data_IF_906931533639
#
_entry.id   IF_906931533639
#
_cell.length_a   1.000
_cell.length_b   1.000
_cell.length_c   1.000
_cell.angle_alpha   90.00
_cell.angle_beta   90.00
_cell.angle_gamma   90.00
#
_symmetry.space_group_name_H-M   'P 1'
#
loop_
_entity.id
_entity.type
_entity.pdbx_description
1 polymer ?
#
# COMPACT_ATOMS: atom_id res chain seq x y z
N UNK A 1 9.85 18.01 29.44
CA UNK A 1 9.88 16.92 28.96
C UNK A 1 9.61 17.47 27.13
N UNK A 2 11.18 17.54 26.54
CA UNK A 2 11.12 18.02 25.34
C UNK A 2 10.50 16.73 24.59
N UNK A 3 9.24 16.77 23.66
CA UNK A 3 9.02 16.04 22.39
C UNK A 3 10.39 16.42 22.07
N UNK A 4 11.06 15.46 21.95
CA UNK A 4 12.23 15.64 20.43
C UNK A 4 11.15 15.62 19.46
N UNK A 5 11.40 15.81 17.98
CA UNK A 5 10.76 16.12 16.93
C UNK A 5 11.54 14.39 16.39
N UNK A 6 10.56 13.90 15.67
CA UNK A 6 10.64 12.59 14.45
C UNK A 6 12.12 12.79 13.83
N UNK A 7 12.76 12.30 13.96
CA UNK A 7 13.91 12.22 13.20
C UNK A 7 14.22 11.09 12.22
N UNK A 8 14.55 11.35 11.13
CA UNK A 8 14.71 10.45 9.94
C UNK A 8 16.16 9.09 10.11
N UNK A 9 15.66 7.90 10.27
CA UNK A 9 17.20 6.94 10.64
C UNK A 9 17.71 7.16 12.22
N UNK A 10 16.78 7.58 12.94
CA UNK A 10 17.28 7.58 14.78
C UNK A 10 17.35 6.42 15.07
N UNK A 11 18.02 5.89 16.21
CA UNK A 11 17.47 4.53 16.88
C UNK A 11 15.92 4.42 17.09
N UNK A 12 14.97 5.47 17.20
CA UNK A 12 13.36 5.19 17.30
C UNK A 12 13.48 4.56 16.08
N UNK A 13 13.63 5.10 14.77
CA UNK A 13 13.18 4.99 13.53
C UNK A 13 13.84 3.21 13.09
N UNK A 14 15.45 3.08 13.57
CA UNK A 14 16.13 1.81 12.89
C UNK A 14 15.16 0.76 13.65
N UNK A 15 14.62 0.71 15.26
CA UNK A 15 13.93 -0.23 15.99
C UNK A 15 12.78 -0.02 15.18
N UNK A 16 11.84 0.60 14.85
CA UNK A 16 10.58 0.69 14.45
C UNK A 16 10.89 -0.18 12.98
N UNK A 17 11.66 -0.18 12.18
CA UNK A 17 11.95 -0.77 11.12
C UNK A 17 12.39 -1.95 11.07
N UNK A 18 13.11 -2.14 12.06
CA UNK A 18 13.79 -3.83 12.77
C UNK A 18 12.13 -4.34 13.33
N UNK A 19 11.61 -4.00 14.08
CA UNK A 19 9.85 -4.47 14.55
C UNK A 19 9.17 -4.92 13.10
N UNK A 20 9.34 -3.96 12.30
CA UNK A 20 8.61 -4.22 10.72
C UNK A 20 8.97 -5.54 10.15
N UNK A 21 10.03 -5.33 10.40
CA UNK A 21 11.23 -6.84 9.32
C UNK A 21 10.87 -7.78 10.43
N UNK A 22 11.38 -7.99 11.54
CA UNK A 22 10.24 -9.56 12.80
C UNK A 22 9.03 -9.65 12.45
N UNK A 23 8.07 -8.82 12.43
CA UNK A 23 6.86 -8.87 11.71
C UNK A 23 6.37 -9.59 10.61
N UNK A 24 7.34 -9.44 9.73
CA UNK A 24 7.23 -9.66 8.22
C UNK A 24 7.38 -10.99 8.42
N UNK A 25 8.58 -11.47 8.98
CA UNK A 25 9.44 -12.05 8.87
C UNK A 25 8.35 -13.50 9.71
N UNK A 26 7.80 -13.00 11.17
CA UNK A 26 6.56 -13.22 11.58
C UNK A 26 5.74 -14.24 10.88
N UNK A 27 5.16 -13.39 9.84
CA UNK A 27 4.11 -13.50 9.12
C UNK A 27 4.26 -14.47 8.08
N UNK A 28 5.45 -14.62 7.21
CA UNK A 28 6.02 -15.22 6.80
C UNK A 28 6.20 -16.54 6.92
N UNK A 29 6.61 -16.72 7.99
CA UNK A 29 6.61 -17.94 9.08
C UNK A 29 4.93 -18.55 9.30
N UNK A 30 4.84 -17.92 9.76
CA UNK A 30 3.69 -17.97 9.90
C UNK A 30 2.04 -18.49 9.08
N UNK A 31 2.21 -17.69 7.86
CA UNK A 31 1.40 -18.37 6.30
C UNK A 31 1.99 -19.92 6.26
N UNK A 32 3.31 -19.67 6.10
CA UNK A 32 3.93 -20.90 5.27
C UNK A 32 3.38 -22.27 6.07
N UNK A 33 3.23 -21.93 7.60
CA UNK A 33 2.55 -22.70 8.68
C UNK A 33 1.25 -23.80 8.32
N UNK A 34 0.24 -22.47 7.73
CA UNK A 34 -1.41 -23.04 7.76
C UNK A 34 -1.47 -23.45 7.00
N UNK A 35 -1.74 -25.04 6.97
CA UNK A 35 -2.58 -25.56 6.03
C UNK A 35 -3.78 -25.66 6.12
N UNK A 36 -4.50 -25.75 7.09
CA UNK A 36 -5.70 -25.26 6.73
C UNK A 36 -6.98 -24.21 6.61
N UNK A 37 -7.57 -24.15 5.14
CA UNK A 37 -8.34 -23.29 4.67
C UNK A 37 -8.57 -21.83 5.49
N UNK A 38 -9.51 -22.74 6.93
CA UNK A 38 -9.91 -21.99 7.97
C UNK A 38 -8.99 -21.16 8.87
N UNK A 39 -7.79 -21.97 9.15
CA UNK A 39 -6.68 -20.62 9.54
C UNK A 39 -6.03 -19.98 8.98
N UNK A 40 -6.73 -20.07 7.58
CA UNK A 40 -6.07 -19.33 6.45
C UNK A 40 -7.03 -17.65 6.80
N UNK A 41 -8.10 -18.55 6.13
CA UNK A 41 -9.20 -17.15 6.36
C UNK A 41 -9.41 -16.60 7.47
N UNK A 42 -9.25 -16.96 8.84
CA UNK A 42 -8.92 -16.71 10.23
C UNK A 42 -7.74 -15.23 10.19
N UNK A 43 -6.87 -15.59 9.99
CA UNK A 43 -5.54 -14.66 9.72
C UNK A 43 -5.79 -13.93 8.68
N UNK A 44 -6.12 -13.50 7.44
CA UNK A 44 -6.72 -12.63 7.05
C UNK A 44 -8.05 -11.89 7.03
N UNK A 45 -9.14 -12.55 7.77
CA UNK A 45 -9.95 -12.21 8.56
C UNK A 45 -9.16 -10.78 10.59
N UNK A 46 -8.44 -11.60 10.78
CA UNK A 46 -7.56 -10.80 11.61
C UNK A 46 -7.36 -9.39 11.10
N UNK A 47 -5.70 -9.67 10.12
CA UNK A 47 -5.52 -8.84 9.45
C UNK A 47 -6.17 -7.71 9.08
N UNK A 48 -7.29 -7.98 8.37
CA UNK A 48 -8.84 -7.02 7.95
C UNK A 48 -9.37 -6.49 8.75
N UNK A 49 -9.71 -6.84 9.70
CA UNK A 49 -10.75 -6.12 10.52
C UNK A 49 -10.06 -5.27 11.48
N UNK A 50 -8.46 -5.74 12.07
CA UNK A 50 -7.58 -5.42 12.91
C UNK A 50 -6.86 -3.77 12.41
N UNK A 51 -6.92 -3.87 10.51
CA UNK A 51 -6.32 -2.61 10.31
C UNK A 51 -8.18 -1.63 10.12
N UNK A 52 -8.41 -2.53 9.83
CA UNK A 52 -10.41 -1.60 9.71
C UNK A 52 -10.19 -0.70 11.07
N UNK A 53 -10.55 -1.55 11.99
CA UNK A 53 -10.21 -1.11 12.93
C UNK A 53 -9.34 0.03 13.83
N UNK A 54 -8.36 -0.11 13.35
CA UNK A 54 -7.02 1.09 13.69
C UNK A 54 -7.45 2.41 12.71
N UNK A 55 -8.16 2.03 11.50
CA UNK A 55 -8.15 3.32 11.32
C UNK A 55 -9.42 3.69 11.30
N UNK A 56 -10.40 3.28 11.45
CA UNK A 56 -11.70 3.37 11.93
C UNK A 56 -11.58 4.36 13.40
N UNK A 57 -10.57 3.84 14.51
CA UNK A 57 -10.12 4.80 16.24
C UNK A 57 -9.96 5.82 15.69
N UNK A 58 -8.49 5.72 14.30
CA UNK A 58 -7.88 6.87 13.89
C UNK A 58 -8.87 8.00 13.09
N UNK A 59 -9.68 7.62 12.44
CA UNK A 59 -10.69 8.41 11.75
C UNK A 59 -11.20 9.12 12.53
N UNK A 60 -12.13 8.74 13.62
CA UNK A 60 -12.98 8.96 15.05
C UNK A 60 -12.04 10.01 15.58
N UNK A 61 -10.62 9.95 16.04
CA UNK A 61 -10.03 10.59 16.80
C UNK A 61 -9.87 12.01 16.26
N UNK A 62 -9.40 11.75 14.69
CA UNK A 62 -8.96 13.22 14.03
C UNK A 62 -10.21 13.71 14.13
N UNK A 63 -11.49 13.07 13.63
CA UNK A 63 -12.71 14.38 13.56
C UNK A 63 -13.28 14.71 14.94
N UNK A 64 -12.83 14.34 16.19
CA UNK A 64 -12.98 14.66 17.38
C UNK A 64 -11.85 15.88 17.71
N UNK A 65 -11.06 16.20 17.43
CA UNK A 65 -10.02 16.99 17.29
C UNK A 65 -10.42 18.09 16.71
N UNK A 66 -10.03 17.74 15.14
CA UNK A 66 -10.06 18.69 13.37
C UNK A 66 -11.54 19.33 13.16
N UNK A 67 -12.93 18.53 13.83
CA UNK A 67 -13.89 18.63 13.16
C UNK A 67 -14.15 17.24 12.61
N UNK A 68 -15.75 17.49 11.50
CA UNK A 68 -15.77 16.59 10.96
C UNK A 68 -16.15 17.42 9.50
N UNK A 69 -15.34 17.27 8.43
CA UNK A 69 -16.14 18.32 6.99
C UNK A 69 -16.42 16.73 6.46
N UNK A 70 -17.75 16.36 5.62
CA UNK A 70 -18.28 15.32 4.95
C UNK A 70 -17.16 14.81 3.80
N UNK A 71 -16.80 16.12 2.53
CA UNK A 71 -16.38 16.34 1.46
C UNK A 71 -14.52 16.00 1.65
N UNK A 72 -14.24 16.24 2.66
CA UNK A 72 -12.75 15.99 2.88
C UNK A 72 -12.56 14.48 3.68
N UNK A 73 -13.30 14.16 4.22
CA UNK A 73 -13.30 12.70 4.88
C UNK A 73 -13.98 11.36 4.24
N UNK A 74 -14.05 11.68 2.95
CA UNK A 74 -14.07 10.46 1.59
C UNK A 74 -13.47 10.33 1.18
N UNK A 75 -12.77 8.55 1.25
CA UNK A 75 -11.36 8.04 1.20
C UNK A 75 -11.66 7.95 -0.64
N UNK A 76 -10.85 9.19 -1.41
CA UNK A 76 -11.00 8.82 -2.78
C UNK A 76 -9.89 9.60 -3.23
N UNK A 77 -8.50 9.16 -1.75
CA UNK A 77 -7.56 9.17 -1.81
C UNK A 77 -7.25 7.80 -2.56
N UNK A 78 -5.53 7.84 -3.56
CA UNK A 78 -5.44 6.55 -3.95
C UNK A 78 -5.47 5.24 -2.69
N UNK A 79 -4.35 5.85 -1.58
CA UNK A 79 -4.32 5.07 -0.70
C UNK A 79 -4.90 4.88 -0.11
N UNK A 80 -6.04 5.33 0.02
CA UNK A 80 -7.10 4.89 1.04
C UNK A 80 -8.01 3.92 0.05
N UNK A 81 -8.03 4.24 -0.91
CA UNK A 81 -8.77 2.91 -2.57
C UNK A 81 -7.87 1.98 -2.15
N UNK A 82 -6.06 2.12 -2.11
CA UNK A 82 -5.88 0.90 -2.05
C UNK A 82 -6.04 -0.03 -1.01
N UNK A 83 -6.20 0.67 0.41
CA UNK A 83 -6.18 0.08 1.46
C UNK A 83 -7.60 -0.65 1.48
N UNK A 84 -8.58 -0.32 1.10
CA UNK A 84 -10.26 -0.44 0.84
C UNK A 84 -9.96 -1.98 -0.13
N UNK A 85 -8.98 -1.92 -1.38
CA UNK A 85 -8.48 -2.97 -2.27
C UNK A 85 -7.77 -3.97 -1.17
N UNK A 86 -7.16 -3.52 -0.10
CA UNK A 86 -6.29 -4.74 0.51
C UNK A 86 -7.30 -5.71 1.07
N UNK A 87 -8.11 -4.41 1.76
CA UNK A 87 -9.44 -5.10 3.16
C UNK A 87 -10.36 -6.07 2.13
N UNK A 88 -10.99 -5.61 0.76
CA UNK A 88 -11.48 -6.36 -0.19
C UNK A 88 -10.90 -8.10 -0.21
N UNK A 89 -9.46 -7.74 -0.65
CA UNK A 89 -8.96 -8.61 -1.01
C UNK A 89 -8.50 -9.87 -0.16
N UNK A 90 -8.36 -9.36 1.42
CA UNK A 90 -8.35 -10.04 2.60
C UNK A 90 -9.52 -10.93 2.67
N UNK A 91 -10.97 -10.43 2.13
CA UNK A 91 -11.48 -11.01 2.33
C UNK A 91 -12.30 -11.97 1.03
N UNK A 92 -12.37 -11.45 -0.05
CA UNK A 92 -12.73 -12.39 -1.14
C UNK A 92 -11.68 -12.50 -2.05
N UNK A 93 -10.54 -12.76 -1.95
CA UNK A 93 -8.97 -13.20 -2.89
C UNK A 93 -9.49 -12.80 -4.31
N UNK A 94 -10.45 -11.88 -4.61
CA UNK A 94 -10.49 -11.15 -5.85
C UNK A 94 -9.13 -10.79 -6.21
N UNK A 95 -8.03 -11.25 -7.80
CA UNK A 95 -7.87 -10.95 -8.19
C UNK A 95 -6.96 -9.43 -8.16
N UNK A 96 -8.32 -8.74 -8.85
CA UNK A 96 -8.00 -7.51 -9.04
C UNK A 96 -7.95 -6.62 -7.98
N UNK A 97 -8.61 -6.96 -6.82
CA UNK A 97 -8.68 -6.35 -5.74
C UNK A 97 -7.32 -6.10 -4.86
N UNK A 98 -6.32 -7.93 -5.26
CA UNK A 98 -5.61 -7.83 -4.49
C UNK A 98 -3.98 -7.09 -5.62
N UNK A 99 -4.13 -6.93 -6.72
CA UNK A 99 -3.80 -6.42 -7.88
C UNK A 99 -3.31 -5.07 -7.90
N UNK A 100 -4.57 -4.14 -7.41
CA UNK A 100 -4.81 -2.77 -6.65
C UNK A 100 -4.24 -2.85 -5.71
N UNK A 101 -4.57 -3.36 -4.65
CA UNK A 101 -3.71 -3.01 -3.39
C UNK A 101 -1.96 -3.34 -3.51
N UNK A 102 -1.76 -4.87 -3.82
CA UNK A 102 -0.04 -4.63 -4.33
C UNK A 102 -0.02 -3.61 -5.04
N UNK A 103 -0.08 -3.26 -6.10
CA UNK A 103 0.71 -2.13 -6.72
C UNK A 103 0.59 -0.32 -6.42
N UNK A 104 -0.76 -0.37 -6.02
CA UNK A 104 -1.10 0.81 -5.00
C UNK A 104 -0.77 1.45 -3.73
N UNK A 105 -0.77 -0.21 -2.93
CA UNK A 105 -0.63 -0.15 -1.92
C UNK A 105 0.56 -0.11 -1.05
N UNK A 106 1.13 -1.42 -1.88
CA UNK A 106 2.42 -1.80 -0.80
C UNK A 106 3.81 -1.26 -1.49
N UNK A 107 3.67 -0.66 -2.61
CA UNK A 107 4.89 0.36 -3.24
C UNK A 107 5.07 1.64 -2.38
N UNK A 108 3.48 2.00 -2.13
CA UNK A 108 3.71 3.01 -1.23
C UNK A 108 3.85 3.06 0.18
N UNK A 109 3.28 1.84 0.56
CA UNK A 109 3.34 1.75 2.26
C UNK A 109 5.17 1.16 2.30
N UNK A 110 5.92 0.79 1.93
CA UNK A 110 7.20 0.31 1.57
C UNK A 110 7.91 1.32 1.57
N UNK A 111 7.59 2.78 0.90
CA UNK A 111 8.51 3.56 0.81
C UNK A 111 8.02 4.75 2.19
N UNK A 112 6.78 4.48 2.54
CA UNK A 112 6.28 5.23 3.46
C UNK A 112 7.06 4.99 5.35
N UNK A 113 7.15 3.55 5.16
CA UNK A 113 8.04 3.23 6.11
C UNK A 113 9.65 3.35 6.02
N UNK A 114 9.94 3.62 4.85
CA UNK A 114 11.77 4.11 4.94
C UNK A 114 11.59 5.32 4.75
N UNK A 115 10.64 6.14 4.19
CA UNK A 115 11.19 7.61 4.47
C UNK A 115 9.88 8.40 5.05
N UNK A 116 9.56 7.51 6.09
CA UNK A 116 8.52 8.74 6.66
C UNK A 116 8.23 10.01 7.09
N UNK A 117 6.96 10.74 6.52
CA UNK A 117 6.74 12.36 6.43
C UNK A 117 6.48 12.59 8.06
N UNK A 118 6.87 12.21 8.81
CA UNK A 118 6.08 12.53 10.20
C UNK A 118 6.49 13.75 10.68
N UNK A 119 5.71 14.93 11.71
CA UNK A 119 5.63 15.74 12.41
C UNK A 119 6.20 15.56 14.04
N UNK A 120 5.28 14.58 14.33
CA UNK A 120 4.85 14.17 15.56
C UNK A 120 5.94 12.96 15.90
N UNK A 121 6.23 13.13 17.44
CA UNK A 121 7.61 12.09 18.04
C UNK A 121 6.79 10.50 17.66
N UNK A 122 7.38 9.16 17.58
CA UNK A 122 6.94 8.09 17.88
C UNK A 122 6.41 7.68 18.75
N UNK A 123 6.27 8.15 19.74
CA UNK A 123 5.24 8.27 21.00
C UNK A 123 4.39 8.56 20.72
N UNK A 124 3.81 9.91 19.80
CA UNK A 124 2.46 9.91 19.22
C UNK A 124 1.06 8.94 18.80
N UNK A 125 0.07 9.18 18.85
CA UNK A 125 -0.49 8.10 18.56
C UNK A 125 -0.90 8.14 16.91
N UNK A 126 -1.07 9.22 16.59
CA UNK A 126 -0.69 9.41 14.41
C UNK A 126 0.70 8.77 14.14
N UNK A 127 1.86 9.19 14.70
CA UNK A 127 2.98 8.21 14.28
C UNK A 127 3.21 7.06 14.65
N UNK A 128 2.59 6.65 15.69
CA UNK A 128 2.43 4.82 15.94
C UNK A 128 1.48 4.39 15.17
N UNK A 129 0.20 4.70 14.98
CA UNK A 129 -0.51 4.36 13.59
C UNK A 129 0.28 4.01 12.36
N UNK A 130 0.51 5.65 12.10
CA UNK A 130 1.07 5.66 10.57
C UNK A 130 2.08 4.46 10.46
N UNK A 131 2.89 3.90 11.51
CA UNK A 131 4.19 2.39 11.05
C UNK A 131 2.76 1.54 11.13
N UNK A 132 1.93 1.40 12.31
CA UNK A 132 1.01 -0.03 12.15
C UNK A 132 0.22 0.02 10.86
N UNK A 133 -0.34 0.67 10.47
CA UNK A 133 -1.03 1.21 9.38
C UNK A 133 -0.29 0.75 8.02
N UNK A 134 0.99 1.02 7.92
CA UNK A 134 1.91 1.03 7.01
C UNK A 134 2.21 -0.43 6.98
N UNK A 135 2.76 -1.00 8.05
CA UNK A 135 3.29 -2.26 7.85
C UNK A 135 2.37 -3.21 7.86
N UNK A 136 1.07 -3.07 7.92
CA UNK A 136 0.24 -3.92 7.94
C UNK A 136 -0.55 -4.33 6.69
N UNK A 137 -0.70 -3.28 5.93
CA UNK A 137 -0.50 -3.06 4.09
C UNK A 137 0.67 -4.47 3.72
N UNK A 138 1.76 -3.75 4.76
CA UNK A 138 2.95 -5.09 4.13
C UNK A 138 2.57 -6.57 4.15
N UNK A 139 2.27 -6.77 5.39
CA UNK A 139 2.03 -7.90 6.06
C UNK A 139 1.02 -8.43 5.37
N UNK A 140 -0.33 -7.68 5.10
CA UNK A 140 -1.53 -8.42 4.88
C UNK A 140 -1.00 -8.99 2.92
N UNK A 141 -0.23 -7.82 2.52
CA UNK A 141 0.19 -8.36 1.01
C UNK A 141 1.15 -9.88 0.39
N UNK A 142 2.28 -9.73 1.76
CA UNK A 142 2.68 -10.92 2.15
C UNK A 142 1.93 -12.07 2.55
N UNK A 143 1.05 -12.04 3.29
CA UNK A 143 -0.12 -13.01 3.58
C UNK A 143 -0.82 -13.50 2.75
N UNK A 144 -1.64 -13.01 1.89
CA UNK A 144 -2.09 -13.06 0.62
C UNK A 144 -1.66 -13.78 -0.09
N UNK A 145 -0.03 -13.27 -0.33
CA UNK A 145 0.63 -14.14 -1.51
C UNK A 145 1.19 -15.52 -0.98
N UNK A 146 1.31 -15.77 0.01
CA UNK A 146 2.08 -16.41 0.78
C UNK A 146 1.17 -17.59 0.97
N UNK A 147 -0.18 -17.71 1.62
CA UNK A 147 -0.92 -18.36 2.26
C UNK A 147 -2.28 -18.66 1.33
N UNK A 148 -2.53 -17.60 0.14
CA UNK A 148 -3.48 -17.81 -0.62
C UNK A 148 -2.69 -17.95 -1.95
N UNK A 149 -1.19 -18.10 -2.23
CA UNK A 149 -0.76 -18.11 -3.65
C UNK A 149 -1.28 -16.83 -4.55
N UNK A 150 -1.88 -15.87 -4.06
CA UNK A 150 -1.93 -14.81 -5.11
C UNK A 150 -0.54 -13.74 -5.21
N UNK A 151 -0.56 -13.58 -6.84
CA UNK A 151 0.72 -12.69 -6.95
C UNK A 151 0.00 -11.86 -8.40
N UNK A 152 0.95 -11.09 -8.78
CA UNK A 152 0.37 -10.25 -9.85
C UNK A 152 1.39 -10.98 -10.80
N UNK A 153 0.65 -10.53 -11.97
CA UNK A 153 1.69 -11.18 -13.56
C UNK A 153 1.39 -10.44 -14.64
N UNK A 154 2.39 -10.76 -15.45
CA UNK A 154 2.89 -9.37 -16.46
C UNK A 154 1.48 -8.50 -17.16
N UNK A 155 0.46 -9.65 -17.29
CA UNK A 155 -0.98 -9.04 -17.54
C UNK A 155 -1.74 -7.79 -16.70
N UNK A 156 -1.38 -8.24 -15.29
CA UNK A 156 -1.46 -6.84 -14.16
C UNK A 156 -1.04 -5.96 -14.43
N UNK A 157 0.78 -5.60 -14.97
CA UNK A 157 1.00 -4.23 -14.95
C UNK A 157 0.06 -3.46 -16.23
N UNK A 158 -0.66 -3.57 -17.53
CA UNK A 158 -1.02 -2.92 -18.02
C UNK A 158 -2.37 -2.59 -17.33
N UNK A 159 -2.90 -3.33 -16.93
CA UNK A 159 -4.58 -3.14 -16.15
C UNK A 159 -4.40 -2.32 -15.19
N UNK A 160 -3.19 -2.74 -14.56
CA UNK A 160 -3.14 -1.30 -13.21
C UNK A 160 -3.07 0.20 -13.80
N UNK A 161 -2.13 -0.28 -14.52
CA UNK A 161 -1.53 1.36 -15.32
C UNK A 161 -3.40 2.03 -15.44
N UNK A 162 -4.20 1.00 -16.89
CA UNK A 162 -5.46 1.43 -16.98
C UNK A 162 -6.45 1.65 -15.88
N UNK A 163 -5.93 1.10 -14.88
CA UNK A 163 -6.80 1.20 -13.44
C UNK A 163 -6.76 2.54 -12.50
N UNK A 164 -4.86 3.06 -12.77
CA UNK A 164 -4.47 4.49 -12.18
C UNK A 164 -5.24 5.56 -12.82
N UNK A 165 -5.11 5.67 -14.34
CA UNK A 165 -5.84 6.31 -15.26
C UNK A 165 -7.34 6.29 -14.96
N UNK A 166 -7.77 5.83 -15.01
CA UNK A 166 -9.72 5.69 -14.71
C UNK A 166 -9.51 6.19 -13.14
N UNK A 167 -8.88 5.81 -11.81
CA UNK A 167 -8.70 6.49 -10.74
C UNK A 167 -8.75 8.16 -10.93
N UNK A 168 -7.55 8.29 -11.91
CA UNK A 168 -7.36 10.26 -12.22
C UNK A 168 -8.54 10.79 -12.88
N UNK A 169 -9.39 10.27 -13.57
CA UNK A 169 -10.50 10.16 -14.43
C UNK A 169 -11.49 10.83 -13.19
N UNK A 170 -11.74 9.74 -12.39
CA UNK A 170 -13.11 9.82 -11.73
C UNK A 170 -12.72 11.01 -10.34
N UNK A 171 -11.47 10.95 -9.84
CA UNK A 171 -11.43 11.74 -8.71
C UNK A 171 -10.88 12.87 -9.20
N UNK A 172 -10.39 13.26 -10.60
CA UNK A 172 -10.58 14.21 -11.09
C UNK A 172 -12.14 14.85 -11.30
N UNK A 173 -13.10 14.14 -12.00
CA UNK A 173 -14.28 14.86 -12.45
C UNK A 173 -15.06 15.32 -10.21
N UNK A 174 -14.21 14.64 -9.46
CA UNK A 174 -14.93 14.81 -8.37
C UNK A 174 -14.55 15.79 -7.80
N UNK A 175 -12.81 16.03 -7.98
CA UNK A 175 -12.38 17.21 -7.81
C UNK A 175 -13.12 19.24 -8.27
N UNK A 176 -13.28 18.56 -9.86
CA UNK A 176 -13.98 19.54 -10.91
C UNK A 176 -15.58 19.83 -10.28
N UNK A 177 -16.55 19.00 -9.58
CA UNK A 177 -17.48 18.99 -9.00
C UNK A 177 -18.08 19.73 -7.53
N UNK A 178 -16.84 19.47 -6.65
CA UNK A 178 -16.94 19.13 -5.24
C UNK A 178 -16.05 20.51 -4.76
N UNK A 179 -14.93 20.76 -5.79
CA UNK A 179 -13.96 21.98 -5.29
C UNK A 179 -12.49 21.40 -4.49
N UNK A 180 -12.90 19.72 -4.35
CA UNK A 180 -11.97 18.84 -3.87
C UNK A 180 -10.57 18.61 -4.26
N UNK A 181 -9.16 18.38 -4.02
CA UNK A 181 -8.14 18.08 -4.30
C UNK A 181 -7.55 16.51 -4.29
N UNK A 182 -8.44 15.37 -4.46
CA UNK A 182 -7.78 14.50 -4.28
C UNK A 182 -6.82 13.70 -5.08
N UNK A 183 -5.91 13.05 -4.91
CA UNK A 183 -4.50 12.70 -5.58
C UNK A 183 -3.64 14.05 -5.89
N UNK A 184 -3.98 14.88 -5.47
CA UNK A 184 -3.33 16.85 -6.14
C UNK A 184 -3.56 16.76 -7.46
N UNK A 185 -4.53 16.51 -7.84
CA UNK A 185 -4.99 16.27 -9.45
C UNK A 185 -5.21 17.71 -9.57
N UNK A 186 -6.14 18.53 -8.88
CA UNK A 186 -6.17 20.06 -9.26
C UNK A 186 -5.21 20.80 -8.95
N UNK A 187 -4.64 20.78 -8.35
CA UNK A 187 -2.95 21.25 -7.47
C UNK A 187 -2.16 20.93 -6.69
N UNK A 188 -1.10 21.50 -6.57
CA UNK A 188 0.28 20.88 -5.26
C UNK A 188 -0.83 21.04 -3.95
N UNK A 189 -0.14 19.95 -3.34
CA UNK A 189 -0.07 20.37 -1.73
C UNK A 189 0.47 21.95 -1.41
N UNK A 190 0.32 22.42 -0.24
CA UNK A 190 0.91 23.29 -0.01
C UNK A 190 2.05 23.18 0.70
N UNK A 191 2.44 22.27 0.93
CA UNK A 191 3.73 22.06 1.77
C UNK A 191 4.78 21.06 0.78
N UNK A 192 6.11 22.04 0.97
CA UNK A 192 7.20 20.93 0.10
C UNK A 192 7.30 19.93 -0.26
N UNK A 193 6.44 19.65 -1.42
CA UNK A 193 6.36 18.30 -1.99
C UNK A 193 7.50 17.78 -3.28
N UNK A 194 8.35 16.58 -3.68
CA UNK A 194 8.61 16.58 -4.66
C UNK A 194 7.55 17.32 -6.14
N UNK A 195 6.49 16.97 -6.03
CA UNK A 195 5.86 17.31 -7.05
C UNK A 195 5.82 19.06 -7.34
N UNK A 196 6.77 19.69 -6.67
CA UNK A 196 7.52 20.93 -6.40
C UNK A 196 8.38 20.88 -8.01
N UNK A 197 9.38 20.36 -8.49
CA UNK A 197 9.96 19.70 -9.30
C UNK A 197 9.22 19.15 -10.54
N UNK A 198 8.38 18.85 -10.61
CA UNK A 198 7.61 18.30 -11.56
C UNK A 198 6.84 19.31 -12.73
N UNK A 199 7.12 20.32 -12.59
CA UNK A 199 6.48 21.77 -13.13
C UNK A 199 5.54 21.85 -12.83
N UNK A 200 4.28 23.21 -13.64
CA UNK A 200 3.67 23.90 -13.43
C UNK A 200 1.90 22.34 -13.61
N UNK A 201 0.68 23.11 -13.56
CA UNK A 201 -0.15 22.36 -13.81
C UNK A 201 -0.87 22.77 -15.24
N UNK A 202 -0.94 21.70 -15.90
CA UNK A 202 -1.83 20.11 -15.58
C UNK A 202 -0.34 19.71 -15.88
N UNK A 203 1.01 19.46 -16.39
CA UNK A 203 2.07 19.23 -17.01
C UNK A 203 3.24 18.15 -16.00
N UNK A 204 2.30 18.30 -14.65
CA UNK A 204 3.19 17.21 -13.52
C UNK A 204 2.05 15.88 -13.66
N UNK A 205 1.01 16.44 -13.90
CA UNK A 205 0.13 14.79 -14.60
C UNK A 205 0.55 14.17 -15.48
N UNK A 206 1.58 14.55 -16.75
CA UNK A 206 2.40 13.44 -17.25
C UNK A 206 3.12 12.88 -16.67
N UNK A 207 3.78 13.28 -15.57
CA UNK A 207 4.98 12.57 -15.15
C UNK A 207 4.17 11.32 -14.46
N UNK A 208 2.70 12.03 -13.58
CA UNK A 208 2.46 10.73 -12.72
C UNK A 208 2.68 9.29 -14.26
N UNK A 209 2.23 9.55 -15.34
CA UNK A 209 2.34 8.72 -16.21
C UNK A 209 3.63 7.98 -16.38
N UNK A 210 4.45 8.69 -16.30
CA UNK A 210 6.18 8.27 -16.68
C UNK A 210 6.25 7.77 -15.40
N UNK A 211 6.04 7.97 -14.25
CA UNK A 211 6.76 7.54 -12.92
C UNK A 211 5.56 6.07 -12.87
N UNK A 212 4.38 5.93 -13.29
CA UNK A 212 3.32 4.72 -13.10
C UNK A 212 3.79 3.60 -14.37
N UNK A 213 4.60 4.17 -15.41
CA UNK A 213 4.93 3.60 -16.39
C UNK A 213 6.64 2.63 -16.22
N UNK A 214 6.97 3.44 -15.06
CA UNK A 214 8.08 2.89 -14.81
C UNK A 214 8.48 2.19 -13.15
N UNK A 215 7.69 2.37 -12.30
CA UNK A 215 6.91 1.90 -11.01
C UNK A 215 6.33 0.95 -11.07
N UNK A 216 5.17 0.46 -11.95
CA UNK A 216 4.15 -0.43 -12.20
C UNK A 216 5.04 -1.93 -12.31
N UNK A 217 6.01 -2.03 -14.03
CA UNK A 217 6.67 -3.11 -13.92
C UNK A 217 8.18 -3.29 -12.85
N UNK A 218 8.66 -2.37 -11.91
CA UNK A 218 9.33 -2.72 -11.06
C UNK A 218 8.77 -3.01 -10.04
N UNK A 219 7.74 -2.93 -9.87
CA UNK A 219 7.10 -3.82 -8.74
C UNK A 219 6.65 -5.02 -9.05
N UNK A 220 6.33 -5.19 -10.29
CA UNK A 220 6.29 -6.83 -11.04
C UNK A 220 7.52 -7.33 -10.91
N UNK A 221 9.02 -7.06 -10.94
CA UNK A 221 10.02 -7.23 -11.33
C UNK A 221 10.43 -8.64 -10.35
N UNK A 222 10.22 -8.56 -8.60
CA UNK A 222 10.06 -10.15 -8.35
C UNK A 222 9.24 -11.19 -8.51
N UNK A 223 8.58 -11.15 -9.32
CA UNK A 223 7.45 -12.11 -9.31
C UNK A 223 7.66 -12.59 -11.12
N UNK A 224 8.14 -11.75 -11.80
CA UNK A 224 8.97 -12.68 -13.04
C UNK A 224 10.04 -13.26 -13.17
N UNK A 225 10.70 -12.61 -12.09
CA UNK A 225 12.37 -13.82 -11.59
C UNK A 225 12.21 -15.24 -11.08
N UNK A 226 10.88 -14.96 -10.03
CA UNK A 226 10.20 -16.12 -9.66
C UNK A 226 9.49 -16.98 -10.49
N UNK A 227 8.83 -16.42 -11.51
CA UNK A 227 7.89 -17.22 -12.73
C UNK A 227 9.56 -17.95 -13.54
N UNK A 228 9.98 -17.45 -14.05
CA UNK A 228 10.97 -17.57 -14.88
C UNK A 228 12.09 -18.51 -14.62
N UNK A 229 12.40 -18.92 -13.04
CA UNK A 229 12.96 -19.97 -12.01
C UNK A 229 12.56 -20.85 -12.03
N UNK A 230 11.09 -21.27 -12.16
CA UNK A 230 10.33 -22.13 -11.65
C UNK A 230 10.07 -22.55 -13.22
N UNK A 231 9.85 -21.54 -14.15
CA UNK A 231 9.51 -22.30 -15.52
C UNK A 231 10.95 -23.37 -16.12
N UNK A 232 11.72 -22.98 -15.67
CA UNK A 232 13.01 -23.46 -16.35
C UNK A 232 13.25 -24.65 -15.29
N UNK A 233 12.79 -24.95 -14.18
CA UNK A 233 13.03 -26.03 -13.56
C UNK A 233 11.95 -27.43 -13.72
N UNK A 234 10.47 -27.33 -14.16
CA UNK A 234 9.84 -27.93 -15.36
C UNK A 234 10.11 -28.54 -15.90
N UNK A 235 10.89 -27.99 -17.39
CA UNK A 235 11.53 -28.23 -18.34
C UNK A 235 12.24 -29.17 -18.06
N UNK A 236 13.56 -28.91 -17.09
CA UNK A 236 14.58 -29.11 -16.78
C UNK A 236 13.94 -31.28 -16.45
N UNK A 237 13.05 -30.96 -15.59
CA UNK A 237 12.67 -32.51 -14.92
C UNK A 237 11.57 -32.83 -15.82
N UNK A 238 11.35 -32.54 -16.91
CA UNK A 238 10.72 -33.33 -17.77
C UNK A 238 11.75 -34.14 -18.58
N UNK A 239 12.79 -33.08 -19.31
CA UNK A 239 13.68 -33.77 -20.16
C UNK A 239 14.48 -35.08 -19.27
N UNK A 240 14.56 -35.10 -17.99
CA UNK A 240 15.10 -35.86 -17.19
C UNK A 240 14.40 -37.22 -16.93
N UNK A 241 12.88 -36.88 -17.42
CA UNK A 241 12.48 -38.44 -17.64
C UNK A 241 11.91 -38.99 -18.99
N UNK A 242 12.52 -38.54 -20.17
CA UNK A 242 12.09 -38.86 -21.63
C UNK A 242 13.78 -39.63 -22.02
#
# INVERSE_FOLDING_TARGET
>A
MHSEDFELFSPGHLLALALVVAALAGTLWAARRVESEQQKKRGAALLAFGLLGLEVVATVRKQLIVGFDPMLSIPLHLCDLAFLAMFGALLTRRRFLYEFAYFFGFGGAFFALLTPNLDDPLTDFFSIRYFISHSGVCLSMVYLTIAFGLRPTWRSVPRMFVAGNLYMVLAGAVNWLAGTNFGYLSHKPAVPTLLDHLGPWPYYLIWYEVIALVVLPLLYLPFYFYDRVRGSQVETRLDSCG
#
